data_IF_618927828054
#
_entry.id   IF_618927828054
#
_cell.length_a   1.000
_cell.length_b   1.000
_cell.length_c   1.000
_cell.angle_alpha   90.00
_cell.angle_beta   90.00
_cell.angle_gamma   90.00
#
_symmetry.space_group_name_H-M   'P 1'
#
loop_
_entity.id
_entity.type
_entity.pdbx_description
1 polymer ?
#
# COMPACT_ATOMS: atom_id res chain seq x y z
N UNK A 1 -13.93 6.47 34.35
CA UNK A 1 -13.11 7.39 33.51
C UNK A 1 -11.88 7.09 32.90
N UNK A 2 -11.25 6.48 33.64
CA UNK A 2 -9.73 5.16 33.34
C UNK A 2 -10.09 4.83 31.71
N UNK A 3 -10.56 3.89 31.80
CA UNK A 3 -11.39 2.68 30.41
C UNK A 3 -11.36 3.66 29.33
N UNK A 4 -12.74 5.15 29.16
CA UNK A 4 -12.68 5.95 28.27
C UNK A 4 -11.30 6.32 27.71
N UNK A 5 -10.52 7.00 28.82
CA UNK A 5 -9.23 7.44 27.96
C UNK A 5 -8.94 6.23 27.66
N UNK A 6 -8.54 5.19 27.98
CA UNK A 6 -7.91 3.99 27.37
C UNK A 6 -8.07 3.66 26.00
N UNK A 7 -9.72 3.76 25.85
CA UNK A 7 -10.56 3.31 24.59
C UNK A 7 -10.37 4.33 23.13
N UNK A 8 -9.96 5.89 24.09
CA UNK A 8 -9.69 7.09 23.03
C UNK A 8 -8.75 7.19 22.55
N UNK A 9 -7.50 6.55 23.43
CA UNK A 9 -6.01 6.46 22.68
C UNK A 9 -5.93 5.26 21.79
N UNK A 10 -6.87 4.19 21.99
CA UNK A 10 -6.15 3.20 21.08
C UNK A 10 -7.32 3.64 19.63
N UNK A 11 -8.26 4.21 19.87
CA UNK A 11 -8.92 4.54 18.60
C UNK A 11 -8.19 5.50 17.62
N UNK A 12 -7.88 6.51 18.12
CA UNK A 12 -6.84 7.67 17.42
C UNK A 12 -5.34 7.01 17.22
N UNK A 13 -5.33 5.83 17.72
CA UNK A 13 -3.78 5.77 17.21
C UNK A 13 -4.34 4.15 15.85
N UNK A 14 -5.36 3.70 15.99
CA UNK A 14 -5.72 3.43 15.02
C UNK A 14 -6.25 4.41 13.69
N UNK A 15 -6.72 5.17 13.72
CA UNK A 15 -7.31 6.28 12.60
C UNK A 15 -5.77 6.73 12.16
N UNK A 16 -5.03 6.91 13.16
CA UNK A 16 -3.38 7.90 12.59
C UNK A 16 -2.89 6.92 11.69
N UNK A 17 -3.06 4.74 11.87
CA UNK A 17 -2.34 4.39 11.53
C UNK A 17 -2.96 4.29 10.15
N UNK A 18 -4.33 4.02 10.01
CA UNK A 18 -5.19 3.88 9.35
C UNK A 18 -4.69 4.94 7.68
N UNK A 19 -4.67 6.57 8.38
CA UNK A 19 -3.98 7.28 7.76
C UNK A 19 -3.38 7.50 7.19
N UNK A 20 -1.77 6.82 7.81
CA UNK A 20 -0.31 7.10 7.14
C UNK A 20 -0.27 5.51 6.24
N UNK A 21 -1.66 4.75 7.08
CA UNK A 21 -1.49 3.40 5.31
C UNK A 21 -1.81 3.87 3.84
N UNK A 22 -2.94 4.80 4.51
CA UNK A 22 -3.08 5.77 3.19
C UNK A 22 -2.34 6.44 2.53
N UNK A 23 -1.80 7.05 3.21
CA UNK A 23 -0.35 7.94 2.45
C UNK A 23 0.62 7.11 2.08
N UNK A 24 1.14 6.37 2.76
CA UNK A 24 1.85 5.37 2.29
C UNK A 24 1.59 4.69 0.82
N UNK A 25 0.36 4.24 0.91
CA UNK A 25 -0.34 3.71 -0.55
C UNK A 25 0.14 4.58 -1.45
N UNK A 26 -0.54 5.50 -1.31
CA UNK A 26 -0.28 6.53 -2.19
C UNK A 26 1.08 7.40 -2.40
N UNK A 27 1.76 7.47 -1.64
CA UNK A 27 3.37 7.61 -2.08
C UNK A 27 3.65 6.51 -2.76
N UNK A 28 3.91 5.56 -2.88
CA UNK A 28 4.14 3.76 -3.22
C UNK A 28 3.30 4.08 -4.32
N UNK A 29 2.22 4.81 -4.89
CA UNK A 29 1.84 4.50 -6.24
C UNK A 29 2.28 5.55 -7.09
N UNK A 30 2.64 6.98 -6.98
CA UNK A 30 3.80 7.55 -7.22
C UNK A 30 4.57 7.46 -7.64
N UNK A 31 5.60 6.98 -6.80
CA UNK A 31 6.95 5.76 -6.46
C UNK A 31 6.71 4.82 -8.02
N UNK A 32 6.05 4.27 -7.87
CA UNK A 32 6.31 3.04 -9.19
C UNK A 32 5.75 3.56 -10.82
N UNK A 33 4.76 4.41 -9.99
CA UNK A 33 4.66 5.48 -11.73
C UNK A 33 5.88 6.10 -12.61
N UNK A 34 6.47 6.52 -11.18
CA UNK A 34 7.60 7.32 -11.95
C UNK A 34 8.89 6.44 -12.47
N UNK A 35 8.75 5.43 -10.94
CA UNK A 35 10.11 4.42 -12.19
C UNK A 35 9.45 4.40 -13.70
N UNK A 36 8.59 3.62 -13.74
CA UNK A 36 8.14 3.13 -14.86
C UNK A 36 8.64 4.36 -15.82
N UNK A 37 8.19 5.45 -15.59
CA UNK A 37 8.50 6.89 -16.55
C UNK A 37 9.69 6.77 -16.93
N UNK A 38 10.49 6.81 -15.38
CA UNK A 38 11.86 6.75 -15.97
C UNK A 38 12.77 5.89 -17.02
N UNK A 39 12.20 4.35 -16.79
CA UNK A 39 12.84 3.60 -17.69
C UNK A 39 12.08 3.57 -19.09
N UNK A 40 10.45 3.96 -19.21
CA UNK A 40 10.03 4.19 -20.28
C UNK A 40 9.56 5.96 -20.44
N UNK A 41 10.68 6.61 -20.62
CA UNK A 41 10.17 7.99 -20.63
C UNK A 41 9.73 8.92 -21.85
N UNK A 42 9.44 7.96 -22.94
CA UNK A 42 8.47 8.37 -23.87
C UNK A 42 7.05 7.92 -23.92
N UNK A 43 6.68 7.43 -23.16
CA UNK A 43 5.68 6.89 -23.35
C UNK A 43 4.40 6.90 -21.86
N UNK A 44 4.22 8.04 -21.59
CA UNK A 44 3.18 8.77 -20.75
C UNK A 44 1.50 8.46 -21.30
N UNK A 45 1.37 8.06 -22.91
CA UNK A 45 0.12 7.29 -23.33
C UNK A 45 0.22 6.25 -24.01
N UNK A 46 1.68 4.93 -23.20
CA UNK A 46 1.85 3.82 -24.18
C UNK A 46 0.74 3.38 -23.53
N UNK A 47 -0.33 2.25 -24.03
CA UNK A 47 -1.01 1.31 -23.82
C UNK A 47 -0.26 0.14 -22.55
N UNK A 48 0.92 -0.13 -23.95
CA UNK A 48 2.06 -1.10 -23.09
C UNK A 48 2.68 -0.52 -22.07
N UNK A 49 2.65 0.10 -21.22
CA UNK A 49 3.28 1.36 -20.07
C UNK A 49 2.63 1.12 -18.98
N UNK A 50 1.10 1.10 -19.57
CA UNK A 50 0.03 1.04 -18.49
C UNK A 50 0.10 -0.16 -18.47
N UNK A 51 -0.23 -1.44 -19.29
CA UNK A 51 0.34 -2.89 -18.76
C UNK A 51 0.69 -3.55 -18.07
N UNK A 52 2.44 -2.98 -18.22
CA UNK A 52 3.19 -3.47 -17.17
C UNK A 52 2.78 -2.58 -15.95
N UNK A 53 3.08 -1.71 -15.84
CA UNK A 53 2.04 -1.17 -14.29
C UNK A 53 1.30 -2.08 -13.55
N UNK A 54 0.21 -2.20 -14.30
CA UNK A 54 -0.96 -3.17 -13.70
C UNK A 54 -0.12 -4.72 -13.62
N UNK A 55 0.51 -5.31 -13.94
CA UNK A 55 1.10 -6.71 -13.96
C UNK A 55 1.89 -6.58 -12.85
N UNK A 56 3.32 -5.20 -12.96
CA UNK A 56 3.74 -5.20 -11.72
C UNK A 56 3.20 -4.60 -10.19
N UNK A 57 2.24 -4.14 -10.04
CA UNK A 57 1.15 -3.14 -9.36
C UNK A 57 0.88 -4.66 -8.38
N UNK A 58 0.09 -5.38 -9.67
CA UNK A 58 -0.72 -6.72 -8.85
C UNK A 58 0.08 -7.74 -8.29
N UNK A 59 1.54 -7.96 -9.09
CA UNK A 59 2.74 -9.00 -8.34
C UNK A 59 2.47 -8.33 -7.13
N UNK A 60 3.01 -7.29 -6.96
CA UNK A 60 3.34 -7.01 -5.36
C UNK A 60 2.29 -6.83 -4.37
N UNK A 61 1.17 -7.07 -4.82
CA UNK A 61 -0.42 -6.83 -3.60
C UNK A 61 -0.29 -8.21 -3.85
N UNK A 62 -0.52 -9.32 -4.48
CA UNK A 62 -0.59 -10.63 -4.64
C UNK A 62 0.76 -11.16 -3.30
N UNK A 63 1.50 -10.54 -4.14
CA UNK A 63 2.83 -11.16 -2.62
C UNK A 63 3.02 -10.76 -1.49
N UNK A 64 2.41 -9.45 -1.09
CA UNK A 64 1.87 -8.77 0.37
C UNK A 64 1.19 -9.35 0.48
N UNK A 65 -0.28 -9.22 0.12
CA UNK A 65 -1.30 -10.08 0.74
C UNK A 65 -0.86 -11.42 1.06
N UNK A 66 -0.38 -12.27 0.29
CA UNK A 66 -0.18 -13.46 0.95
C UNK A 66 0.68 -13.97 1.76
N UNK A 67 1.73 -13.02 1.91
CA UNK A 67 2.84 -13.24 3.10
C UNK A 67 2.01 -12.68 4.60
N UNK A 68 1.52 -11.48 4.38
CA UNK A 68 0.55 -10.81 5.75
C UNK A 68 -0.79 -12.38 6.19
N UNK A 69 -1.07 -12.73 5.33
CA UNK A 69 -2.14 -13.68 5.12
C UNK A 69 -1.19 -14.89 6.16
N UNK A 70 0.01 -15.39 5.69
CA UNK A 70 0.72 -16.47 6.28
C UNK A 70 1.00 -15.92 7.49
N UNK A 71 1.64 -14.77 7.94
CA UNK A 71 2.07 -14.31 9.46
C UNK A 71 0.73 -14.23 10.08
N UNK A 72 -0.59 -13.84 9.54
CA UNK A 72 -1.23 -13.71 10.53
C UNK A 72 -2.36 -15.05 10.88
N UNK A 73 -1.74 -15.99 9.87
CA UNK A 73 -2.32 -17.49 10.23
C UNK A 73 -1.42 -18.11 11.40
N UNK A 74 -0.12 -17.61 11.27
CA UNK A 74 0.87 -18.55 12.39
C UNK A 74 0.53 -17.79 14.16
N UNK A 75 -0.71 -17.16 14.40
CA UNK A 75 -0.75 -16.67 15.81
C UNK A 75 -1.49 -17.04 16.09
N UNK A 76 -2.26 -18.27 15.64
CA UNK A 76 -3.48 -19.41 16.32
C UNK A 76 -3.11 -19.91 16.80
#
# INVERSE_FOLDING_TARGET
>A
MDEIRSNVKEKTLSYILAAFGLVAGLAWNEAVKALIEYFYPASQNNLTAKFLYAILVTLIVVIISTYLVRLSSEKK
#
